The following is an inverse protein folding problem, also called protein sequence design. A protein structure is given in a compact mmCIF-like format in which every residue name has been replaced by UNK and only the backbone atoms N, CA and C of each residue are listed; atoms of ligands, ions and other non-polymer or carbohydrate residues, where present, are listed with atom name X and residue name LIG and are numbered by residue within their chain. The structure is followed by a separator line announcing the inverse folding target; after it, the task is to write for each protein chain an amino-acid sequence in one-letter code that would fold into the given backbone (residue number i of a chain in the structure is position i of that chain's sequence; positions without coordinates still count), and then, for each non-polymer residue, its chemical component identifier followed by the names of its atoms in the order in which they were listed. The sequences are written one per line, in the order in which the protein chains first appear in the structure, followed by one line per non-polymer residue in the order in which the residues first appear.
data_IF_724887459845
#
_entry.id   IF_724887459845
#
_cell.length_a   1.000
_cell.length_b   1.000
_cell.length_c   1.000
_cell.angle_alpha   90.00
_cell.angle_beta   90.00
_cell.angle_gamma   90.00
#
_symmetry.space_group_name_H-M   'P 1'
#
loop_
_entity.id
_entity.type
_entity.pdbx_description
1 polymer ?
#
# COMPACT_ATOMS: atom_id res chain seq x y z
N UNK A 1 -10.59 17.86 -8.32
CA UNK A 1 -10.04 17.78 -6.98
C UNK A 1 -11.56 18.26 -6.11
N UNK A 2 -11.05 18.20 -4.97
CA UNK A 2 -12.33 18.83 -3.70
C UNK A 2 -10.72 19.66 -3.29
N UNK A 3 -11.44 21.28 -2.95
CA UNK A 3 -10.69 22.38 -2.32
C UNK A 3 -11.16 21.62 -0.76
N UNK A 4 -10.14 20.75 0.21
CA UNK A 4 -10.11 20.61 1.29
C UNK A 4 -9.04 21.31 2.30
N UNK A 5 -8.98 22.41 3.00
CA UNK A 5 -7.76 22.93 3.74
C UNK A 5 -7.59 21.77 4.86
N UNK A 6 -5.77 21.16 4.36
CA UNK A 6 -5.51 20.16 5.57
C UNK A 6 -4.50 20.92 6.51
N UNK A 7 -4.41 20.07 7.76
CA UNK A 7 -3.17 20.57 8.39
C UNK A 7 -2.92 19.23 9.24
N UNK A 8 -1.53 18.96 9.51
CA UNK A 8 -0.89 18.16 10.40
C UNK A 8 -0.10 18.74 11.58
N UNK A 9 -0.41 18.22 12.45
CA UNK A 9 0.37 18.03 13.76
C UNK A 9 1.03 17.21 14.35
N UNK A 10 2.46 17.34 14.70
CA UNK A 10 3.03 15.96 15.57
C UNK A 10 3.58 16.40 16.86
N UNK A 11 3.44 15.54 17.87
CA UNK A 11 4.13 16.08 19.25
C UNK A 11 4.71 14.87 19.68
N UNK A 12 6.06 14.10 18.87
CA UNK A 12 6.56 12.64 18.99
C UNK A 12 7.71 12.69 19.86
N UNK A 13 8.06 12.16 20.85
CA UNK A 13 9.46 11.89 21.72
C UNK A 13 10.11 11.19 20.95
N UNK A 14 9.54 9.70 21.10
CA UNK A 14 10.35 8.63 20.23
C UNK A 14 9.91 8.32 18.77
N UNK A 15 10.36 8.90 17.80
CA UNK A 15 10.56 8.68 16.37
C UNK A 15 10.40 7.49 15.76
N UNK A 16 10.95 6.28 17.01
CA UNK A 16 11.21 4.87 15.96
C UNK A 16 10.30 3.70 17.00
N UNK A 17 9.71 3.27 16.67
CA UNK A 17 8.87 2.34 17.42
C UNK A 17 8.34 0.91 16.23
N UNK A 18 8.41 0.02 17.20
CA UNK A 18 8.14 -1.61 16.33
C UNK A 18 6.27 -1.61 16.43
N UNK A 19 6.47 -1.82 15.22
CA UNK A 19 4.77 -1.84 14.83
C UNK A 19 4.79 -2.79 13.73
N UNK A 20 3.37 -3.31 13.23
CA UNK A 20 2.47 -3.65 12.31
C UNK A 20 2.59 -2.49 10.95
N UNK A 21 3.51 -1.98 10.31
CA UNK A 21 2.81 -0.91 9.48
C UNK A 21 2.23 -1.10 8.84
N UNK A 22 1.86 -2.18 7.86
CA UNK A 22 0.59 -2.28 7.25
C UNK A 22 -0.66 -2.48 8.08
N UNK A 23 -1.26 -2.73 8.98
CA UNK A 23 -2.28 -2.50 9.66
C UNK A 23 -2.22 -0.88 10.37
N UNK A 24 -0.67 -0.47 10.62
CA UNK A 24 -0.99 1.24 11.21
C UNK A 24 -1.37 1.62 9.83
N UNK A 25 -0.67 1.77 9.06
CA UNK A 25 -1.19 2.13 7.58
C UNK A 25 -2.45 2.37 7.32
N UNK A 26 -3.23 1.13 7.26
CA UNK A 26 -4.77 0.94 6.83
C UNK A 26 -5.58 1.61 7.67
N UNK A 27 -5.44 1.42 9.09
CA UNK A 27 -5.98 2.74 10.02
C UNK A 27 -6.04 3.89 9.20
N UNK A 28 -5.01 4.45 9.60
CA UNK A 28 -4.62 5.55 9.22
C UNK A 28 -5.04 6.03 7.74
N UNK A 29 -5.40 5.41 6.76
CA UNK A 29 -6.00 5.47 5.73
C UNK A 29 -7.37 5.26 5.38
N UNK A 30 -7.82 4.38 6.14
CA UNK A 30 -9.42 4.24 6.15
C UNK A 30 -10.18 5.14 6.75
N UNK A 31 -9.47 5.88 8.01
CA UNK A 31 -9.75 7.18 9.01
C UNK A 31 -9.79 8.65 7.83
N UNK A 32 -8.39 9.06 7.21
CA UNK A 32 -8.12 9.55 6.77
C UNK A 32 -9.36 9.78 5.27
N UNK A 33 -9.39 8.67 4.62
CA UNK A 33 -10.00 8.76 3.11
C UNK A 33 -11.38 9.04 3.66
N UNK A 34 -11.69 8.41 4.98
CA UNK A 34 -13.54 8.64 5.45
C UNK A 34 -13.29 10.46 5.10
N UNK A 35 -12.41 10.85 6.00
CA UNK A 35 -12.47 12.43 6.35
C UNK A 35 -12.13 13.29 4.96
N UNK A 36 -11.74 12.98 4.05
CA UNK A 36 -11.69 13.45 2.76
C UNK A 36 -12.90 13.31 2.10
N UNK A 37 -13.61 11.93 2.13
CA UNK A 37 -14.64 11.66 1.44
C UNK A 37 -16.02 12.51 1.84
N UNK A 38 -16.16 12.97 3.07
CA UNK A 38 -17.30 13.03 4.13
C UNK A 38 -16.87 14.85 4.20
N UNK A 39 -16.15 15.35 3.87
CA UNK A 39 -16.07 16.73 4.04
C UNK A 39 -16.30 17.54 2.95
N UNK A 40 -17.24 18.28 2.57
CA UNK A 40 -17.53 19.30 1.20
C UNK A 40 -16.28 20.23 1.32
N UNK A 41 -16.40 20.65 -0.01
CA UNK A 41 -15.43 21.51 -0.95
C UNK A 41 -15.15 23.07 0.51
N UNK A 42 -14.14 23.42 0.49
CA UNK A 42 -14.17 25.07 1.39
C UNK A 42 -13.99 24.87 3.13
N UNK A 43 -14.10 23.21 3.21
CA UNK A 43 -14.37 22.87 4.81
C UNK A 43 -12.56 22.14 5.04
N UNK A 44 -12.19 22.00 6.25
CA UNK A 44 -10.97 21.65 7.06
C UNK A 44 -10.98 20.03 7.22
N UNK A 45 -9.97 19.22 7.28
CA UNK A 45 -9.27 18.27 8.16
C UNK A 45 -8.17 18.43 8.82
N UNK A 46 -8.22 18.35 9.77
CA UNK A 46 -6.74 18.51 10.83
C UNK A 46 -6.72 16.84 11.84
N UNK A 47 -5.19 16.76 11.31
CA UNK A 47 -4.51 15.42 11.52
C UNK A 47 -3.57 16.35 12.61
N UNK A 48 -3.68 15.14 14.17
CA UNK A 48 -2.62 14.98 15.05
C UNK A 48 -2.47 14.07 15.51
N UNK A 49 -0.80 13.45 15.87
CA UNK A 49 -0.42 12.86 16.36
C UNK A 49 0.66 13.01 17.52
N UNK A 50 0.37 12.52 18.46
CA UNK A 50 1.20 12.57 19.94
C UNK A 50 1.33 12.05 20.65
N UNK A 51 2.58 11.43 21.26
CA UNK A 51 2.59 10.77 22.34
C UNK A 51 2.16 11.22 23.74
N UNK A 52 1.65 10.46 24.31
CA UNK A 52 0.66 10.90 25.80
C UNK A 52 1.39 10.28 26.86
N UNK A 53 1.99 9.31 26.82
CA UNK A 53 2.60 8.40 27.64
C UNK A 53 4.13 7.37 27.24
N UNK A 54 4.71 7.57 27.85
CA UNK A 54 5.74 6.33 27.50
C UNK A 54 6.65 5.47 29.08
N UNK A 55 7.10 3.91 29.22
CA UNK A 55 7.84 3.96 29.77
C UNK A 55 9.14 3.28 29.18
N UNK A 56 10.44 2.63 29.65
CA UNK A 56 11.48 2.68 29.18
C UNK A 56 11.02 1.43 28.22
N UNK A 57 10.35 0.88 27.94
CA UNK A 57 9.70 0.13 26.65
C UNK A 57 8.53 0.54 26.14
N UNK A 58 7.78 0.65 25.87
CA UNK A 58 6.97 1.19 24.91
C UNK A 58 6.20 2.58 25.56
N UNK A 59 5.45 3.54 24.45
CA UNK A 59 4.86 4.87 24.37
C UNK A 59 3.43 4.30 24.02
N UNK A 60 2.65 5.34 24.07
CA UNK A 60 1.41 5.36 24.18
C UNK A 60 1.53 6.59 22.63
N UNK A 61 0.87 6.33 21.71
CA UNK A 61 0.17 7.04 20.38
C UNK A 61 -0.58 7.24 20.30
N UNK A 62 -1.20 8.69 20.29
CA UNK A 62 -2.71 8.93 20.09
C UNK A 62 -2.67 9.61 18.83
N UNK A 63 -3.32 9.45 17.90
CA UNK A 63 -3.73 9.65 15.99
C UNK A 63 -4.98 10.32 16.23
N UNK A 64 -5.38 11.49 15.99
CA UNK A 64 -6.77 12.46 16.09
C UNK A 64 -6.81 12.83 14.27
N UNK A 65 -7.64 12.37 13.85
CA UNK A 65 -8.47 12.90 12.49
C UNK A 65 -9.63 13.64 13.11
N UNK A 66 -10.02 15.06 13.06
CA UNK A 66 -10.69 15.78 12.79
C UNK A 66 -10.97 16.47 11.38
N UNK A 67 -12.38 16.50 11.12
CA UNK A 67 -12.79 16.78 10.10
C UNK A 67 -14.37 17.81 10.13
N UNK A 68 -14.28 18.56 9.42
CA UNK A 68 -15.40 19.72 9.99
C UNK A 68 -16.73 19.33 8.60
N UNK A 69 -16.77 18.05 8.24
CA UNK A 69 -17.65 17.44 7.66
C UNK A 69 -19.11 17.32 7.80
N UNK A 70 -19.98 16.56 7.06
CA UNK A 70 -21.05 15.88 7.20
C UNK A 70 -21.84 16.18 8.93
N UNK A 71 -21.00 15.40 9.45
CA UNK A 71 -21.26 14.65 10.64
C UNK A 71 -21.95 13.94 10.57
N UNK A 72 -22.19 12.60 11.70
CA UNK A 72 -23.32 11.75 11.92
C UNK A 72 -24.47 12.20 12.96
N UNK A 73 -25.26 11.20 12.55
CA UNK A 73 -26.58 11.48 13.59
C UNK A 73 -26.12 10.61 14.60
N UNK A 74 -26.60 11.19 16.06
CA UNK A 74 -26.11 10.64 17.32
C UNK A 74 -26.68 8.97 17.28
N UNK A 75 -27.89 8.41 16.89
CA UNK A 75 -28.06 7.36 16.84
C UNK A 75 -27.42 6.36 15.81
N UNK A 76 -26.51 6.72 14.82
CA UNK A 76 -25.80 6.15 14.02
C UNK A 76 -24.17 5.43 14.37
N UNK A 77 -24.40 6.15 15.57
CA UNK A 77 -22.79 6.48 16.32
C UNK A 77 -22.47 4.58 16.70
N UNK A 78 -23.46 4.22 17.73
CA UNK A 78 -23.44 3.01 18.17
C UNK A 78 -23.01 1.99 16.97
N UNK A 79 -23.32 2.60 15.62
CA UNK A 79 -23.27 0.91 14.94
C UNK A 79 -21.81 1.46 13.74
N UNK A 80 -21.26 2.67 14.01
CA UNK A 80 -20.53 2.96 13.14
C UNK A 80 -19.02 1.77 12.78
N UNK A 81 -18.48 1.04 13.85
CA UNK A 81 -18.22 -0.20 13.55
C UNK A 81 -18.57 -1.65 13.60
N UNK A 82 -20.10 -1.69 13.23
CA UNK A 82 -20.27 -3.00 12.62
C UNK A 82 -20.04 -3.04 11.34
N UNK A 83 -20.11 -4.20 11.20
CA UNK A 83 -20.02 -4.54 9.83
C UNK A 83 -20.91 -4.19 8.73
N UNK A 84 -20.59 -3.67 7.37
CA UNK A 84 -21.57 -3.33 6.27
C UNK A 84 -22.47 -2.33 6.80
N UNK A 85 -21.69 -1.44 8.32
CA UNK A 85 -23.07 -0.48 8.45
C UNK A 85 -22.88 1.03 7.68
N UNK A 86 -23.78 1.57 6.84
CA UNK A 86 -23.58 2.76 6.56
C UNK A 86 -24.78 3.57 7.12
N UNK A 87 -24.86 4.96 7.58
CA UNK A 87 -26.26 5.87 7.90
C UNK A 87 -26.74 6.31 6.71
N UNK A 88 -26.20 6.53 5.18
CA UNK A 88 -26.47 6.31 4.33
C UNK A 88 -26.73 5.30 3.26
N UNK A 89 -27.79 5.11 2.34
CA UNK A 89 -27.93 4.09 1.35
C UNK A 89 -26.86 4.86 0.43
N UNK A 90 -26.59 4.39 -0.60
CA UNK A 90 -25.92 4.48 -2.21
C UNK A 90 -26.45 5.63 -3.06
N UNK A 91 -28.05 5.44 -2.47
CA UNK A 91 -28.73 6.38 -3.45
C UNK A 91 -29.14 7.77 -3.40
N UNK A 92 -28.90 8.32 -1.76
CA UNK A 92 -28.38 9.43 -1.12
C UNK A 92 -27.47 10.27 -1.51
N UNK A 93 -26.15 9.96 -1.29
CA UNK A 93 -25.14 10.39 -1.48
C UNK A 93 -24.20 10.67 -2.72
N UNK A 94 -24.50 9.52 -3.67
CA UNK A 94 -23.54 9.24 -4.48
C UNK A 94 -21.91 8.53 -3.82
N UNK A 95 -22.03 8.74 -3.03
CA UNK A 95 -20.56 7.74 -2.16
C UNK A 95 -20.62 6.09 -1.82
N UNK A 96 -19.77 5.85 -2.98
CA UNK A 96 -19.66 4.61 -3.02
C UNK A 96 -18.42 3.62 -1.69
N UNK A 97 -19.08 2.90 -1.17
CA UNK A 97 -18.00 2.25 0.06
C UNK A 97 -18.45 0.69 0.35
N UNK A 98 -17.70 0.18 0.77
CA UNK A 98 -18.64 -1.22 1.35
C UNK A 98 -18.99 -1.35 2.91
N UNK A 99 -18.51 -0.40 3.51
CA UNK A 99 -19.19 -0.75 4.83
C UNK A 99 -18.58 -1.25 5.74
N UNK A 100 -17.17 -1.86 4.93
CA UNK A 100 -15.93 -2.24 5.65
C UNK A 100 -14.81 -1.86 6.92
N UNK A 101 -14.56 -0.65 6.04
CA UNK A 101 -13.22 -0.23 6.65
C UNK A 101 -13.57 0.23 7.74
N UNK A 102 -13.95 0.88 8.64
CA UNK A 102 -13.92 0.72 10.06
C UNK A 102 -14.20 -0.16 10.76
N UNK A 103 -14.79 -1.21 10.46
CA UNK A 103 -14.80 -2.55 11.82
C UNK A 103 -13.50 -3.20 11.55
N UNK A 104 -12.86 -3.11 10.34
CA UNK A 104 -11.32 -3.61 9.94
C UNK A 104 -10.49 -2.61 10.78
N UNK A 105 -10.94 -1.08 11.05
CA UNK A 105 -9.90 -0.41 11.74
C UNK A 105 -10.25 -0.74 12.92
N UNK A 106 -11.30 -1.15 13.50
CA UNK A 106 -11.41 -1.22 15.32
C UNK A 106 -10.84 -2.44 15.67
N UNK A 107 -10.79 -3.49 14.22
CA UNK A 107 -10.03 -5.02 14.70
C UNK A 107 -8.36 -4.82 14.72
N UNK A 108 -8.11 -4.00 14.00
CA UNK A 108 -6.66 -4.12 14.16
C UNK A 108 -5.91 -2.92 15.32
N UNK A 109 -6.97 -2.11 15.67
CA UNK A 109 -6.54 -1.31 16.59
C UNK A 109 -6.59 -2.10 17.56
N UNK A 110 -7.66 -3.13 17.78
CA UNK A 110 -7.77 -3.67 19.18
C UNK A 110 -6.44 -4.91 19.02
N UNK A 111 -6.18 -5.52 18.18
CA UNK A 111 -5.40 -6.14 17.90
C UNK A 111 -3.88 -6.38 17.92
N UNK A 112 -3.45 -4.34 18.16
CA UNK A 112 -2.73 -4.28 18.31
C UNK A 112 -2.57 -3.63 19.80
N UNK A 113 -3.91 -3.74 20.87
CA UNK A 113 -3.57 -3.42 22.34
C UNK A 113 -4.04 -2.34 22.57
N UNK A 114 -4.87 -1.61 21.54
CA UNK A 114 -4.75 0.08 21.77
C UNK A 114 -6.13 0.52 21.45
N UNK A 115 -7.08 1.36 21.40
CA UNK A 115 -8.15 1.91 21.56
C UNK A 115 -8.86 2.91 20.74
N UNK A 116 -10.04 2.94 20.17
CA UNK A 116 -10.59 3.62 19.04
C UNK A 116 -11.95 4.64 19.58
N UNK A 117 -12.25 5.47 19.40
CA UNK A 117 -13.28 6.84 19.97
C UNK A 117 -13.72 7.49 18.69
N UNK A 118 -14.94 7.66 18.70
CA UNK A 118 -15.89 8.80 17.23
C UNK A 118 -16.45 9.46 18.35
N UNK A 119 -16.12 10.60 18.15
CA UNK A 119 -17.08 11.82 18.42
C UNK A 119 -17.44 12.65 17.06
N UNK A 120 -19.07 12.87 16.83
CA UNK A 120 -19.36 13.15 16.07
C UNK A 120 -20.95 13.67 16.27
N UNK A 121 -21.35 15.08 15.63
CA UNK A 121 -22.28 15.39 15.31
C UNK A 121 -22.46 16.42 13.78
N UNK A 122 -24.14 16.05 13.53
CA UNK A 122 -24.78 16.36 12.19
C UNK A 122 -24.10 17.41 12.14
N UNK A 123 -24.11 18.01 10.91
CA UNK A 123 -23.50 19.27 10.18
C UNK A 123 -22.42 19.96 11.03
N UNK A 124 -21.65 19.70 11.84
CA UNK A 124 -20.22 19.71 12.68
C UNK A 124 -19.16 19.30 12.44
N UNK A 125 -19.30 17.76 11.60
CA UNK A 125 -18.09 17.05 11.36
C UNK A 125 -18.09 16.02 12.24
N UNK A 126 -16.96 15.07 12.18
CA UNK A 126 -16.64 14.11 12.68
C UNK A 126 -15.19 14.16 13.21
N UNK A 127 -14.50 13.41 14.42
CA UNK A 127 -13.53 13.79 15.18
C UNK A 127 -13.29 12.14 15.61
N UNK A 128 -12.10 11.22 15.36
CA UNK A 128 -11.54 10.07 15.18
C UNK A 128 -10.90 9.93 16.64
N UNK A 129 -10.51 9.40 17.22
CA UNK A 129 -9.64 9.04 18.26
C UNK A 129 -8.94 7.62 18.14
N UNK A 130 -7.54 7.39 17.93
CA UNK A 130 -6.95 5.83 18.25
C UNK A 130 -5.81 6.49 19.09
N UNK A 131 -5.70 5.38 19.99
CA UNK A 131 -4.69 5.66 20.68
C UNK A 131 -4.17 3.73 20.53
N UNK A 132 -2.88 3.58 20.11
CA UNK A 132 -2.10 2.48 20.50
C UNK A 132 -0.74 2.56 20.98
N UNK A 133 -0.40 1.51 21.75
CA UNK A 133 0.50 1.14 22.42
C UNK A 133 1.70 0.42 21.33
N UNK A 134 3.03 0.94 20.99
CA UNK A 134 3.71 0.58 20.67
C UNK A 134 5.44 0.61 21.19
N UNK A 135 6.22 -0.93 21.24
CA UNK A 135 7.40 -0.48 21.79
C UNK A 135 7.85 0.41 20.90
N UNK A 136 9.11 0.86 22.14
CA UNK A 136 10.31 1.62 21.41
C UNK A 136 11.19 1.48 20.47
N UNK A 137 11.71 2.09 19.81
CA UNK A 137 12.63 1.32 19.05
C UNK A 137 13.85 2.44 19.40
N UNK A 138 15.12 1.72 19.26
CA UNK A 138 16.26 3.06 19.19
C UNK A 138 16.59 2.89 17.92
N UNK A 139 17.48 4.11 17.92
CA UNK A 139 17.69 4.28 16.10
C UNK A 139 19.05 3.33 15.52
N UNK A 140 20.06 2.59 16.73
CA UNK A 140 20.77 1.40 16.56
C UNK A 140 20.07 0.28 16.08
N UNK A 141 18.50 -0.02 16.73
CA UNK A 141 17.94 -1.00 16.14
C UNK A 141 17.34 -0.82 14.59
N UNK A 142 16.88 0.17 14.31
CA UNK A 142 16.42 0.27 12.87
C UNK A 142 17.32 0.37 12.09
N UNK A 143 18.81 1.16 12.10
CA UNK A 143 20.21 1.04 11.58
C UNK A 143 20.48 -0.85 11.51
N UNK A 144 20.73 -1.54 12.94
CA UNK A 144 20.53 -2.92 12.90
C UNK A 144 19.90 -3.90 11.75
N UNK A 145 18.48 -3.61 11.87
CA UNK A 145 17.82 -3.77 10.89
C UNK A 145 17.65 -3.79 9.71
N UNK A 146 18.39 -2.54 9.25
CA UNK A 146 18.63 -2.05 7.73
C UNK A 146 19.80 -2.39 7.47
N UNK A 147 20.71 -2.65 8.29
CA UNK A 147 22.24 -3.48 7.72
C UNK A 147 21.97 -5.37 8.03
N UNK A 148 21.59 -5.71 8.62
CA UNK A 148 20.77 -7.24 8.34
C UNK A 148 20.08 -7.44 7.32
N UNK A 149 19.26 -6.73 6.71
CA UNK A 149 18.43 -6.78 5.54
C UNK A 149 19.15 -6.63 4.69
N UNK A 150 20.27 -5.36 4.49
CA UNK A 150 20.82 -5.12 3.21
C UNK A 150 22.27 -6.29 3.71
N UNK A 151 22.50 -7.19 4.22
CA UNK A 151 23.81 -8.05 4.21
C UNK A 151 23.35 -9.47 3.58
N UNK A 152 22.43 -9.24 3.87
CA UNK A 152 21.92 -10.66 2.83
C UNK A 152 21.40 -10.98 1.07
N UNK A 153 21.66 -9.52 0.64
CA UNK A 153 20.56 -9.02 -0.80
C UNK A 153 22.29 -8.56 -1.05
N UNK A 154 22.94 -9.38 -1.98
CA UNK A 154 24.02 -8.96 -2.92
C UNK A 154 24.01 -7.95 -4.39
N UNK A 155 24.94 -7.07 -4.36
CA UNK A 155 25.17 -6.23 -5.38
C UNK A 155 24.91 -6.93 -6.38
N UNK A 156 24.47 -7.51 -6.97
CA UNK A 156 24.05 -8.64 -8.17
C UNK A 156 22.56 -7.79 -8.70
N UNK A 157 21.44 -6.86 -8.05
CA UNK A 157 20.74 -5.98 -8.89
C UNK A 157 21.49 -4.71 -9.49
N UNK A 158 22.52 -4.11 -8.94
CA UNK A 158 22.95 -2.92 -9.65
C UNK A 158 23.13 -3.14 -11.50
N UNK A 159 22.61 -2.39 -11.75
CA UNK A 159 23.05 -2.44 -13.42
C UNK A 159 21.51 -3.41 -14.20
N UNK A 160 21.14 -4.12 -13.41
CA UNK A 160 20.14 -4.68 -14.19
C UNK A 160 19.06 -4.13 -14.75
N UNK A 161 18.48 -4.09 -15.90
CA UNK A 161 17.30 -3.50 -16.27
C UNK A 161 15.99 -4.60 -16.20
N UNK A 162 15.00 -3.74 -15.80
CA UNK A 162 13.48 -4.22 -15.68
C UNK A 162 12.47 -3.78 -16.68
N UNK A 163 11.31 -3.68 -17.08
CA UNK A 163 10.05 -3.48 -17.79
C UNK A 163 8.87 -3.36 -16.56
N UNK A 164 8.73 -2.38 -16.67
CA UNK A 164 7.40 -1.66 -15.36
C UNK A 164 6.40 -1.50 -16.69
N UNK A 165 5.26 -2.18 -16.13
CA UNK A 165 4.17 -1.86 -16.92
C UNK A 165 3.03 -1.20 -16.26
N UNK A 166 2.86 -0.14 -16.33
CA UNK A 166 1.64 0.94 -15.56
C UNK A 166 1.12 1.71 -16.19
N UNK A 167 0.08 2.06 -16.26
CA UNK A 167 -0.81 3.15 -16.97
C UNK A 167 -1.07 4.33 -16.33
N UNK A 168 -0.72 4.53 -15.61
CA UNK A 168 -0.64 5.79 -14.81
C UNK A 168 0.33 6.47 -14.75
N UNK A 169 1.16 7.64 -15.25
CA UNK A 169 2.34 8.26 -15.70
C UNK A 169 2.68 8.61 -14.19
N UNK A 170 1.99 9.18 -13.27
CA UNK A 170 2.90 9.30 -11.97
C UNK A 170 2.95 8.66 -10.85
N UNK A 171 2.39 7.31 -11.06
CA UNK A 171 2.61 6.10 -10.40
C UNK A 171 3.87 5.58 -10.99
N UNK A 172 4.13 4.78 -12.25
CA UNK A 172 5.10 5.03 -13.26
C UNK A 172 6.61 6.37 -12.44
N UNK A 173 6.46 7.06 -12.59
CA UNK A 173 7.39 7.92 -12.13
C UNK A 173 7.86 7.94 -10.69
N UNK A 174 7.38 7.27 -9.72
CA UNK A 174 7.66 6.99 -8.20
C UNK A 174 8.06 5.68 -8.20
N UNK A 175 7.76 4.80 -8.86
CA UNK A 175 8.00 3.26 -8.99
C UNK A 175 9.95 3.56 -9.83
N UNK A 176 9.97 4.39 -10.81
CA UNK A 176 10.75 4.19 -11.70
C UNK A 176 12.01 5.45 -10.61
N UNK A 177 11.81 6.50 -9.91
CA UNK A 177 12.75 7.13 -8.99
C UNK A 177 13.20 6.35 -8.33
N UNK A 178 12.18 5.33 -7.21
CA UNK A 178 12.54 4.23 -6.13
C UNK A 178 13.74 3.73 -6.91
N UNK A 179 13.24 2.90 -7.87
CA UNK A 179 14.38 1.64 -8.92
C UNK A 179 15.46 2.30 -8.66
N UNK A 180 15.48 3.51 -9.29
CA UNK A 180 16.55 4.37 -9.82
C UNK A 180 17.61 4.40 -8.43
N UNK A 181 17.32 4.84 -7.19
CA UNK A 181 17.53 5.14 -6.16
C UNK A 181 18.79 3.87 -5.79
N UNK A 182 17.95 2.61 -6.18
CA UNK A 182 19.05 1.00 -6.05
C UNK A 182 19.40 0.56 -7.13
N UNK A 183 19.75 1.92 -7.98
CA UNK A 183 21.04 1.88 -9.02
C UNK A 183 20.46 0.18 -10.20
N UNK A 184 19.06 0.64 -10.28
CA UNK A 184 18.03 -0.48 -11.19
C UNK A 184 17.75 0.62 -12.51
N UNK A 185 17.85 -0.20 -14.06
CA UNK A 185 17.37 0.53 -15.04
C UNK A 185 15.80 0.31 -15.17
N UNK A 186 15.07 0.77 -15.79
CA UNK A 186 13.96 0.55 -15.40
C UNK A 186 13.33 1.19 -17.41
N UNK A 187 12.71 0.76 -17.56
CA UNK A 187 11.89 1.10 -18.80
C UNK A 187 10.47 1.37 -18.86
N UNK A 188 9.89 1.74 -19.43
CA UNK A 188 8.34 2.05 -19.31
C UNK A 188 7.47 1.40 -19.90
N UNK A 189 6.53 1.00 -20.33
CA UNK A 189 5.15 0.32 -20.71
C UNK A 189 3.99 1.35 -20.55
N UNK A 190 3.40 1.90 -21.09
CA UNK A 190 1.80 2.22 -20.67
C UNK A 190 0.64 1.11 -20.94
N UNK A 191 0.91 0.08 -20.73
CA UNK A 191 0.24 -1.13 -20.89
C UNK A 191 0.39 -2.48 -21.22
N UNK A 192 -0.09 -3.19 -20.87
CA UNK A 192 0.14 -5.07 -20.76
C UNK A 192 0.20 -5.15 -22.80
N UNK A 193 -0.69 -4.47 -23.67
CA UNK A 193 0.41 -4.50 -25.04
C UNK A 193 1.58 -4.50 -25.13
N UNK A 194 1.50 -3.00 -25.02
CA UNK A 194 3.10 -2.37 -25.00
C UNK A 194 4.04 -3.05 -24.27
N UNK A 195 3.76 -3.22 -23.04
CA UNK A 195 5.27 -4.55 -22.22
C UNK A 195 5.08 -5.91 -23.36
N UNK A 196 4.50 -6.16 -23.71
CA UNK A 196 4.71 -7.17 -24.62
C UNK A 196 5.29 -7.13 -25.75
N UNK A 197 5.10 -5.76 -26.52
CA UNK A 197 5.54 -5.33 -27.62
C UNK A 197 7.24 -5.32 -27.31
N UNK A 198 7.66 -4.31 -26.47
CA UNK A 198 8.63 -3.96 -25.71
C UNK A 198 9.81 -4.97 -25.88
N UNK A 199 9.16 -6.32 -24.85
CA UNK A 199 9.49 -7.66 -24.68
C UNK A 199 9.60 -8.43 -26.03
N UNK A 200 9.25 -8.74 -26.59
CA UNK A 200 9.42 -9.08 -27.81
C UNK A 200 10.19 -8.82 -28.88
N UNK A 201 10.39 -7.39 -29.04
CA UNK A 201 11.92 -6.30 -29.54
C UNK A 201 13.11 -6.68 -28.94
N UNK A 202 12.77 -7.10 -27.79
CA UNK A 202 14.44 -6.66 -27.15
C UNK A 202 15.51 -8.01 -27.20
N UNK A 203 16.36 -8.23 -26.74
CA UNK A 203 17.39 -8.84 -27.42
C UNK A 203 17.10 -10.31 -25.58
N UNK A 204 17.26 -11.33 -26.13
CA UNK A 204 17.53 -12.21 -24.72
C UNK A 204 18.32 -11.84 -23.96
N UNK A 205 17.66 -11.62 -22.55
CA UNK A 205 18.24 -11.24 -21.00
C UNK A 205 18.23 -9.98 -20.85
N UNK A 206 18.09 -8.98 -21.99
CA UNK A 206 17.77 -7.43 -22.05
C UNK A 206 17.07 -7.24 -20.50
N UNK A 207 15.65 -7.46 -20.43
CA UNK A 207 14.88 -7.35 -19.14
C UNK A 207 15.35 -8.55 -18.31
N UNK A 208 15.64 -8.08 -17.04
CA UNK A 208 15.68 -9.29 -15.55
C UNK A 208 14.62 -9.99 -15.38
N UNK A 209 13.69 -8.47 -15.21
CA UNK A 209 12.25 -8.95 -14.53
C UNK A 209 11.31 -7.73 -15.50
N UNK A 210 9.75 -8.21 -14.71
CA UNK A 210 8.77 -7.52 -15.24
C UNK A 210 7.88 -7.19 -14.14
N UNK A 211 8.00 -5.78 -13.98
CA UNK A 211 6.92 -5.45 -13.13
C UNK A 211 5.57 -4.44 -13.48
N UNK A 212 4.46 -5.73 -13.35
CA UNK A 212 2.87 -5.39 -14.51
C UNK A 212 1.78 -5.41 -13.14
N UNK A 213 1.34 -4.30 -13.58
CA UNK A 213 0.10 -3.46 -13.15
C UNK A 213 -0.77 -4.56 -13.62
N UNK A 214 -1.64 -5.06 -12.69
CA UNK A 214 -2.99 -6.01 -12.73
C UNK A 214 -4.00 -4.92 -13.92
N UNK A 215 -3.80 -3.91 -13.26
CA UNK A 215 -5.01 -2.99 -13.62
C UNK A 215 -5.23 -1.69 -15.01
N UNK A 216 -4.49 -2.41 -16.32
CA UNK A 216 -4.13 -1.42 -16.93
C UNK A 216 -5.06 -1.36 -18.12
N UNK A 217 -5.53 -0.41 -19.26
CA UNK A 217 -6.46 0.09 -20.79
C UNK A 217 -5.84 -1.05 -21.54
N UNK A 218 -6.66 -1.48 -22.83
CA UNK A 218 -6.19 -2.51 -23.81
C UNK A 218 -5.78 -3.87 -23.49
N UNK A 219 -4.99 -4.46 -22.56
CA UNK A 219 -4.43 -5.54 -22.19
C UNK A 219 -4.05 -5.34 -20.64
N UNK A 220 -4.63 -6.25 -19.88
CA UNK A 220 -4.43 -6.45 -18.49
C UNK A 220 -3.11 -6.89 -18.14
N UNK A 221 -2.74 -6.68 -16.53
CA UNK A 221 -1.35 -7.19 -16.36
C UNK A 221 -1.58 -9.11 -16.50
N UNK A 222 -2.77 -9.50 -16.15
CA UNK A 222 -3.23 -10.98 -16.69
C UNK A 222 -2.97 -11.35 -17.89
N UNK A 223 -3.70 -10.56 -18.37
CA UNK A 223 -3.70 -11.53 -20.27
C UNK A 223 -2.30 -11.35 -20.94
N UNK A 224 -1.45 -10.25 -20.30
CA UNK A 224 -0.27 -9.97 -20.65
C UNK A 224 0.77 -10.90 -20.34
N UNK A 225 -0.02 -11.33 -18.90
CA UNK A 225 1.16 -12.65 -18.28
C UNK A 225 0.82 -13.60 -19.28
N UNK A 226 -0.12 -13.79 -18.96
CA UNK A 226 -0.39 -15.05 -20.20
C UNK A 226 0.04 -15.10 -21.93
N UNK A 227 -0.12 -13.99 -22.33
CA UNK A 227 0.67 -13.64 -23.50
C UNK A 227 2.33 -14.17 -23.83
N UNK A 228 2.90 -13.32 -22.51
CA UNK A 228 4.19 -13.62 -22.68
C UNK A 228 4.72 -14.90 -22.32
N UNK A 229 3.66 -15.69 -21.18
CA UNK A 229 3.69 -17.15 -21.13
C UNK A 229 3.79 -18.10 -22.31
N UNK A 230 3.14 -17.57 -23.60
CA UNK A 230 3.36 -18.25 -25.00
C UNK A 230 3.90 -18.02 -25.82
N UNK A 231 5.16 -16.75 -25.61
CA UNK A 231 5.69 -16.43 -26.58
C UNK A 231 6.46 -17.95 -26.84
N UNK A 232 6.99 -17.93 -28.70
CA UNK A 232 7.71 -18.71 -28.76
C UNK A 232 9.09 -19.18 -28.04
N UNK A 233 10.04 -17.61 -27.73
CA UNK A 233 11.38 -18.18 -27.23
C UNK A 233 10.83 -18.59 -25.89
N UNK A 234 11.33 -19.07 -25.51
CA UNK A 234 11.67 -19.89 -23.57
C UNK A 234 11.82 -19.16 -22.60
N UNK A 235 12.89 -18.11 -23.32
CA UNK A 235 13.78 -17.34 -22.26
C UNK A 235 12.89 -16.12 -21.64
N UNK A 236 12.21 -15.39 -22.68
CA UNK A 236 11.36 -14.43 -22.82
C UNK A 236 10.10 -14.48 -21.83
N UNK A 237 9.56 -15.86 -22.43
CA UNK A 237 8.39 -16.44 -22.16
C UNK A 237 9.07 -16.98 -20.22
N UNK A 238 9.65 -17.34 -20.02
CA UNK A 238 10.54 -17.82 -18.63
C UNK A 238 10.54 -16.36 -17.91
N UNK A 239 10.60 -15.16 -18.17
CA UNK A 239 11.03 -13.68 -17.23
C UNK A 239 10.44 -13.98 -15.98
N UNK A 240 10.82 -13.27 -15.18
CA UNK A 240 9.75 -12.87 -13.74
C UNK A 240 9.15 -12.02 -14.33
N UNK A 241 8.23 -11.75 -13.70
CA UNK A 241 6.34 -11.38 -13.46
C UNK A 241 6.37 -11.06 -12.06
N UNK A 242 6.43 -9.74 -11.51
CA UNK A 242 5.89 -9.68 -10.41
C UNK A 242 4.44 -8.56 -10.71
N UNK A 243 3.65 -9.11 -9.89
CA UNK A 243 2.38 -8.48 -9.97
C UNK A 243 2.40 -7.26 -9.17
N UNK A 244 1.83 -6.02 -9.77
CA UNK A 244 1.23 -4.88 -8.86
C UNK A 244 0.02 -4.64 -8.58
N UNK A 245 -0.85 -4.95 -7.35
CA UNK A 245 -2.24 -5.12 -6.99
C UNK A 245 -2.27 -4.13 -6.47
N UNK A 246 -4.12 -3.45 -6.51
CA UNK A 246 -4.18 -2.56 -5.40
C UNK A 246 -4.90 -3.21 -4.12
N UNK A 247 -5.07 -4.66 -4.05
CA UNK A 247 -5.23 -5.35 -3.15
C UNK A 247 -4.38 -6.44 -2.87
N UNK A 248 -4.21 -6.88 -1.79
CA UNK A 248 -3.36 -7.82 -1.44
C UNK A 248 -4.54 -9.23 -0.85
N UNK A 249 -5.68 -9.42 -1.38
CA UNK A 249 -6.55 -9.99 -1.00
C UNK A 249 -6.17 -11.91 -1.69
N UNK A 250 -6.52 -12.38 -0.78
CA UNK A 250 -5.84 -14.36 -1.33
C UNK A 250 -6.72 -14.81 -2.89
N UNK A 251 -7.28 -13.60 -3.17
CA UNK A 251 -7.83 -13.91 -4.12
C UNK A 251 -6.92 -13.56 -5.86
N UNK A 252 -7.30 -12.35 -5.61
CA UNK A 252 -6.10 -11.68 -6.35
C UNK A 252 -4.10 -12.45 -6.40
N UNK A 253 -3.80 -12.64 -5.35
CA UNK A 253 -2.51 -13.24 -4.87
C UNK A 253 -3.12 -14.83 -5.82
N UNK A 254 -4.21 -15.49 -5.64
CA UNK A 254 -4.06 -16.79 -6.37
C UNK A 254 -4.29 -16.76 -8.08
N UNK A 255 -5.10 -15.42 -8.16
CA UNK A 255 -5.27 -15.12 -10.01
C UNK A 255 -4.18 -14.89 -10.62
N UNK A 256 -2.93 -13.84 -9.84
CA UNK A 256 -1.38 -14.03 -10.48
C UNK A 256 -1.17 -15.35 -10.56
N UNK A 257 -1.14 -15.66 -9.67
CA UNK A 257 -0.19 -17.18 -9.51
C UNK A 257 -1.07 -18.43 -11.31
N UNK A 258 -2.04 -18.23 -11.04
CA UNK A 258 -2.69 -18.90 -11.65
C UNK A 258 -2.19 -18.43 -13.51
N UNK A 259 -2.25 -17.09 -13.52
CA UNK A 259 -1.65 -16.38 -14.72
C UNK A 259 -0.18 -16.49 -15.32
N UNK A 260 0.32 -17.29 -13.85
CA UNK A 260 1.75 -17.78 -14.19
C UNK A 260 2.59 -16.52 -13.75
N UNK A 261 2.45 -15.36 -12.48
CA UNK A 261 3.33 -14.83 -11.98
C UNK A 261 3.93 -14.59 -10.76
N UNK A 262 5.24 -14.38 -10.79
CA UNK A 262 6.25 -15.43 -9.50
C UNK A 262 6.11 -14.55 -8.38
N UNK A 263 5.15 -13.33 -8.34
CA UNK A 263 5.25 -12.75 -7.22
C UNK A 263 4.19 -11.49 -7.39
N UNK A 264 4.36 -10.96 -6.10
CA UNK A 264 3.04 -10.01 -6.20
C UNK A 264 3.70 -8.29 -5.36
N UNK A 265 3.12 -7.28 -5.39
CA UNK A 265 3.45 -6.06 -4.37
C UNK A 265 2.26 -5.39 -4.24
N UNK A 266 1.71 -5.50 -3.36
CA UNK A 266 0.42 -4.40 -3.01
C UNK A 266 0.96 -2.94 -3.00
N UNK A 267 0.00 -2.32 -3.70
CA UNK A 267 -0.24 -1.07 -4.22
C UNK A 267 -0.78 -0.02 -2.70
N UNK A 268 -0.53 1.37 -2.18
CA UNK A 268 0.76 2.06 -2.82
C UNK A 268 2.09 1.45 -2.53
N UNK A 269 2.64 1.55 -3.50
CA UNK A 269 4.17 1.05 -3.80
C UNK A 269 5.06 1.33 -2.46
N UNK A 270 5.49 0.46 -1.49
CA UNK A 270 6.19 0.61 -0.20
C UNK A 270 8.09 0.51 -0.87
N UNK A 271 8.75 1.44 -1.04
CA UNK A 271 9.68 1.16 -1.61
C UNK A 271 10.68 0.49 -1.46
N UNK A 272 10.80 -0.08 0.30
CA UNK A 272 11.37 -0.88 1.02
C UNK A 272 11.00 -2.77 0.59
N UNK A 273 9.59 -2.55 0.55
CA UNK A 273 8.84 -3.78 0.14
C UNK A 273 9.57 -4.16 -1.31
N UNK A 274 9.11 -3.41 -2.35
CA UNK A 274 9.23 -3.36 -3.45
C UNK A 274 10.70 -4.01 -4.06
N UNK A 275 11.56 -2.79 -3.31
CA UNK A 275 13.20 -3.78 -3.29
C UNK A 275 13.50 -4.49 -2.93
N UNK A 276 13.10 -5.36 -1.63
CA UNK A 276 13.37 -6.64 -0.96
C UNK A 276 12.82 -7.47 -2.24
N UNK A 277 11.48 -7.70 -2.82
CA UNK A 277 10.41 -8.67 -3.46
C UNK A 277 11.88 -8.68 -4.66
N UNK A 278 12.12 -7.94 -5.25
CA UNK A 278 12.82 -7.32 -6.86
C UNK A 278 14.39 -8.08 -6.35
N UNK A 279 14.93 -7.55 -5.39
CA UNK A 279 16.56 -8.65 -5.11
C UNK A 279 16.19 -9.81 -5.11
N UNK A 280 15.17 -10.37 -4.05
CA UNK A 280 14.72 -12.22 -3.99
C UNK A 280 14.84 -12.20 -5.43
N UNK A 281 13.77 -11.68 -6.34
CA UNK A 281 13.35 -12.23 -7.74
C UNK A 281 14.66 -12.45 -8.56
N UNK A 282 15.76 -11.64 -8.39
CA UNK A 282 16.87 -11.03 -9.01
C UNK A 282 18.13 -11.94 -9.03
N UNK A 283 18.43 -12.34 -7.69
CA UNK A 283 19.11 -13.40 -6.57
C UNK A 283 18.30 -14.38 -7.20
N UNK A 284 17.74 -15.14 -7.06
CA UNK A 284 17.24 -16.51 -7.80
C UNK A 284 16.69 -16.06 -8.98
N UNK A 285 17.91 -17.12 -10.13
CA UNK A 285 17.93 -17.56 -11.18
C UNK A 285 16.77 -18.74 -11.29
N UNK A 286 16.03 -19.14 -10.44
CA UNK A 286 15.46 -20.47 -10.72
C UNK A 286 14.47 -20.46 -8.86
N UNK A 287 12.73 -20.46 -9.44
CA UNK A 287 12.46 -20.85 -8.66
C UNK A 287 11.82 -20.04 -7.40
N UNK A 288 11.35 -19.20 -7.62
CA UNK A 288 10.65 -18.38 -6.69
C UNK A 288 9.10 -18.77 -6.07
N UNK A 289 9.41 -19.49 -4.63
CA UNK A 289 8.58 -20.12 -4.22
C UNK A 289 7.61 -19.33 -3.40
N UNK A 290 6.23 -18.14 -3.41
CA UNK A 290 5.67 -17.62 -2.98
C UNK A 290 5.65 -17.80 -1.55
N UNK A 291 6.14 -17.01 -0.85
CA UNK A 291 6.38 -17.14 0.88
C UNK A 291 4.94 -16.99 0.86
N UNK A 292 4.31 -17.53 1.77
CA UNK A 292 2.71 -17.58 2.43
C UNK A 292 3.41 -16.85 3.67
N UNK A 293 3.48 -15.68 3.90
CA UNK A 293 3.15 -14.44 5.29
C UNK A 293 1.80 -15.22 5.91
N UNK A 294 2.12 -15.67 7.03
CA UNK A 294 1.33 -16.02 7.99
C UNK A 294 0.39 -14.52 8.46
#
# INVERSE_FOLDING_TARGET
SKEIQYSIDTNIQHKYAVCDKTKLQEIYLNIVSNAIKYTPNGQAIHVNITETASDDKKAWYVFICEDTGIGMKQEYLPHIFDEFSREHTATENKVVGTGLGLSIVKSFVELMGGKIYVESEQGKGTKFTVEIPLEIASEEDVYKKKESEQSVISDKSIGKRILLAEDNELNAEIAIELLKEEGILTDWAKDGQECCDMLGQAEDGYYALILMDIQMPRLNGYEATAKIRQMENRKKAAIPIIAMTANAFAEDIQMAKNAGMNGHIAKPLDGEKMITVLKQCLADNSDVKIQEDL
#
